data_IF_827960033579
#
_entry.id   IF_827960033579
#
_cell.length_a   1.000
_cell.length_b   1.000
_cell.length_c   1.000
_cell.angle_alpha   90.00
_cell.angle_beta   90.00
_cell.angle_gamma   90.00
#
_symmetry.space_group_name_H-M   'P 1'
#
loop_
_entity.id
_entity.type
_entity.pdbx_description
1 polymer ?
#
# COMPACT_ATOMS: atom_id res chain seq x y z
N UNK A 1 -1.15 -10.53 8.19
CA UNK A 1 -1.21 -8.75 7.56
C UNK A 1 -2.98 -8.24 7.17
N UNK A 2 -2.86 -7.47 7.25
CA UNK A 2 -3.79 -6.44 6.83
C UNK A 2 -3.30 -5.19 6.13
N UNK A 3 -4.27 -5.12 5.14
CA UNK A 3 -3.80 -4.30 3.72
C UNK A 3 -4.75 -3.08 4.20
N UNK A 4 -4.40 -1.74 4.35
CA UNK A 4 -5.26 -0.68 4.50
C UNK A 4 -4.86 0.95 3.67
N UNK A 5 -5.79 0.99 3.23
CA UNK A 5 -5.45 2.21 2.39
C UNK A 5 -5.61 3.43 2.46
N UNK A 6 -4.60 4.23 2.36
CA UNK A 6 -3.89 5.26 3.09
C UNK A 6 -5.79 6.39 2.63
N UNK A 7 -6.01 7.43 3.88
CA UNK A 7 -6.93 8.44 3.37
C UNK A 7 -6.46 9.13 2.04
N UNK A 8 -5.51 9.27 1.74
CA UNK A 8 -4.90 10.71 0.68
C UNK A 8 -3.94 9.66 -0.53
N UNK A 9 -3.97 10.13 -1.39
CA UNK A 9 -3.09 9.70 -2.93
C UNK A 9 -2.51 11.13 -3.15
N UNK A 10 -1.31 11.40 -1.91
CA UNK A 10 -0.31 12.44 -2.01
C UNK A 10 0.98 12.56 -3.17
N UNK A 11 1.12 11.60 -3.64
CA UNK A 11 2.52 10.96 -4.41
C UNK A 11 2.30 11.24 -5.83
N UNK A 12 3.22 10.56 -6.79
CA UNK A 12 2.85 10.30 -7.84
C UNK A 12 2.64 9.29 -8.53
N UNK A 13 1.26 7.95 -7.53
CA UNK A 13 1.05 7.04 -8.12
C UNK A 13 -0.09 7.41 -9.17
N UNK A 14 -1.04 8.32 -9.30
CA UNK A 14 -1.57 8.70 -10.20
C UNK A 14 -2.96 7.01 -10.16
N UNK A 15 -3.42 6.42 -11.41
CA UNK A 15 -4.38 5.54 -11.39
C UNK A 15 -3.36 4.50 -11.09
N UNK A 16 -2.37 3.79 -11.02
CA UNK A 16 -1.40 2.70 -10.90
C UNK A 16 -1.67 2.16 -10.12
N UNK A 17 -1.89 2.57 -8.51
CA UNK A 17 -2.02 2.55 -7.16
C UNK A 17 -2.78 3.33 -6.61
N UNK A 18 -3.79 3.09 -5.54
CA UNK A 18 -3.82 3.32 -4.78
C UNK A 18 -3.05 3.44 -3.18
N UNK A 19 -2.24 4.50 -2.73
CA UNK A 19 -0.91 4.34 -1.68
C UNK A 19 -1.95 3.48 -0.25
N UNK A 20 -0.89 2.38 0.24
CA UNK A 20 -1.72 2.03 1.20
C UNK A 20 -0.62 0.98 2.35
N UNK A 21 -1.10 0.85 3.53
CA UNK A 21 -0.03 0.16 4.49
C UNK A 21 -0.49 -1.11 4.61
N UNK A 22 0.69 -1.99 5.06
CA UNK A 22 0.71 -3.30 5.19
C UNK A 22 1.06 -3.53 6.71
N UNK A 23 0.19 -3.85 7.73
CA UNK A 23 0.13 -3.78 9.07
C UNK A 23 0.12 -5.50 9.55
N UNK A 24 0.72 -6.01 10.68
CA UNK A 24 0.47 -6.72 11.20
C UNK A 24 0.47 -6.64 12.87
N UNK A 25 -0.82 -7.61 13.28
CA UNK A 25 -0.60 -7.81 15.03
C UNK A 25 0.22 -7.80 15.50
N UNK A 26 0.65 -6.98 16.21
CA UNK A 26 1.65 -7.46 17.93
C UNK A 26 0.73 -7.88 19.16
N UNK A 27 0.92 -9.36 18.92
CA UNK A 27 0.39 -9.68 20.42
C UNK A 27 0.53 -9.25 21.85
N UNK A 28 2.09 -8.49 21.63
CA UNK A 28 2.57 -8.46 23.17
C UNK A 28 2.20 -6.98 23.37
N UNK A 29 1.78 -6.00 22.38
CA UNK A 29 0.96 -4.97 22.69
C UNK A 29 -0.35 -4.65 22.22
N UNK A 30 -0.95 -5.78 21.72
CA UNK A 30 -2.09 -5.73 21.32
C UNK A 30 -2.73 -4.36 20.47
N UNK A 31 -1.93 -4.81 19.81
CA UNK A 31 -1.95 -3.65 18.52
C UNK A 31 -1.74 -3.78 17.67
N UNK A 32 -2.55 -3.16 16.44
CA UNK A 32 -1.38 -3.24 14.97
C UNK A 32 -0.73 -2.43 14.63
N UNK A 33 0.50 -2.97 14.31
CA UNK A 33 1.96 -2.26 13.72
C UNK A 33 1.84 -1.93 12.15
N UNK A 34 2.58 -0.93 11.55
CA UNK A 34 2.96 -1.06 10.33
C UNK A 34 4.01 -1.60 10.32
N UNK A 35 4.37 -2.81 8.86
CA UNK A 35 4.88 -3.48 8.08
C UNK A 35 5.98 -2.58 6.94
N UNK A 36 4.76 -2.41 6.18
CA UNK A 36 5.17 -1.68 5.11
C UNK A 36 3.95 -0.76 4.78
N UNK A 37 4.42 0.56 4.08
CA UNK A 37 4.04 1.55 3.46
C UNK A 37 4.44 1.29 1.83
N UNK A 38 3.18 1.20 1.18
CA UNK A 38 3.16 1.22 0.01
C UNK A 38 2.95 2.36 -1.16
N UNK A 39 3.60 2.89 -2.24
CA UNK A 39 3.17 4.06 -2.85
C UNK A 39 3.79 3.74 -4.44
N UNK A 40 3.54 4.41 -5.92
CA UNK A 40 4.00 3.87 -6.83
C UNK A 40 4.35 5.67 -7.46
N UNK A 41 4.84 5.35 -8.20
CA UNK A 41 5.45 6.86 -9.13
C UNK A 41 5.27 6.65 -10.85
N UNK A 42 4.58 7.11 -11.52
CA UNK A 42 3.60 7.22 -12.44
C UNK A 42 4.22 8.39 -13.17
N UNK A 43 5.60 8.18 -14.29
CA UNK A 43 6.52 9.34 -15.10
C UNK A 43 5.12 9.92 -15.77
N UNK A 44 4.54 9.44 -16.28
CA UNK A 44 2.89 10.34 -16.90
C UNK A 44 2.43 11.45 -16.34
N UNK A 45 2.72 11.21 -15.13
CA UNK A 45 2.16 12.63 -13.89
C UNK A 45 3.50 13.20 -13.77
N UNK A 46 4.45 13.04 -13.52
CA UNK A 46 6.14 13.50 -13.44
C UNK A 46 7.17 12.65 -13.32
N UNK A 47 8.67 13.44 -13.67
CA UNK A 47 9.88 12.71 -14.43
C UNK A 47 10.79 13.53 -13.49
N UNK A 48 10.03 13.85 -12.59
CA UNK A 48 11.04 14.72 -11.48
C UNK A 48 10.26 15.01 -10.34
N UNK A 49 10.90 14.94 -9.20
CA UNK A 49 9.94 15.00 -7.54
C UNK A 49 10.67 16.34 -7.34
N UNK A 50 10.31 17.39 -7.16
CA UNK A 50 11.22 18.88 -7.14
C UNK A 50 11.30 18.95 -5.01
N UNK A 51 10.68 18.11 -4.72
CA UNK A 51 10.93 18.10 -3.39
C UNK A 51 11.90 17.36 -2.97
N UNK A 52 12.50 16.22 -3.42
CA UNK A 52 14.03 15.38 -3.44
C UNK A 52 14.67 15.83 -4.06
N UNK A 53 14.85 16.74 -5.16
CA UNK A 53 15.23 16.63 -6.39
C UNK A 53 15.77 15.43 -6.90
N UNK A 54 14.82 14.35 -7.28
CA UNK A 54 15.54 13.35 -7.96
C UNK A 54 14.25 13.20 -9.15
N UNK A 55 15.24 12.53 -9.86
CA UNK A 55 14.05 12.16 -11.47
C UNK A 55 13.88 11.02 -11.50
N UNK A 56 12.87 10.52 -11.95
CA UNK A 56 12.20 9.77 -12.25
C UNK A 56 13.17 8.32 -12.21
N UNK A 57 13.27 7.15 -11.99
CA UNK A 57 14.34 5.98 -12.10
C UNK A 57 14.41 5.05 -13.00
N UNK A 58 14.48 5.78 -14.21
CA UNK A 58 14.19 5.03 -15.44
C UNK A 58 14.92 3.51 -16.15
N UNK A 59 16.44 3.45 -14.30
CA UNK A 59 16.73 2.23 -14.48
C UNK A 59 15.72 1.25 -13.93
N UNK A 60 15.23 1.30 -13.14
CA UNK A 60 14.54 0.59 -12.22
C UNK A 60 12.91 0.37 -13.20
N UNK A 61 12.84 0.72 -13.90
CA UNK A 61 11.67 0.72 -15.52
C UNK A 61 11.71 0.11 -15.97
N UNK A 62 12.42 -1.06 -15.64
CA UNK A 62 12.80 -2.32 -16.94
C UNK A 62 11.95 -2.78 -17.85
N UNK A 63 10.49 -2.62 -18.12
CA UNK A 63 9.88 -2.97 -18.94
C UNK A 63 9.04 -1.69 -19.45
N UNK A 64 9.46 -0.43 -19.26
CA UNK A 64 9.41 0.39 -19.56
C UNK A 64 8.05 1.11 -19.93
N UNK A 65 7.12 0.68 -18.58
CA UNK A 65 5.77 1.00 -18.79
C UNK A 65 5.43 1.77 -18.23
N UNK A 66 6.40 2.79 -17.25
CA UNK A 66 6.13 4.37 -16.88
C UNK A 66 5.59 3.94 -15.63
N UNK A 67 5.55 3.12 -14.63
CA UNK A 67 5.90 2.69 -13.19
C UNK A 67 6.92 2.49 -12.74
N UNK A 68 7.30 2.47 -11.75
CA UNK A 68 7.86 2.03 -10.22
C UNK A 68 7.14 2.33 -9.25
N UNK A 69 7.68 1.30 -8.17
CA UNK A 69 6.47 1.44 -7.10
C UNK A 69 7.29 1.12 -5.83
N UNK A 70 6.90 1.83 -4.78
CA UNK A 70 7.83 2.45 -3.63
C UNK A 70 7.24 1.83 -2.61
N UNK A 71 8.44 0.77 -2.05
CA UNK A 71 7.85 0.54 -0.43
C UNK A 71 9.15 0.84 0.82
N UNK A 72 8.31 1.28 1.50
CA UNK A 72 9.00 1.61 2.40
C UNK A 72 8.67 0.94 3.96
N UNK A 73 10.05 0.36 4.24
CA UNK A 73 9.54 -0.54 6.01
C UNK A 73 11.07 0.11 6.94
N UNK A 74 10.12 0.20 7.79
CA UNK A 74 11.50 0.65 9.00
C UNK A 74 11.86 2.06 8.89
N UNK A 75 10.80 2.97 7.85
CA UNK A 75 11.36 4.17 7.15
C UNK A 75 12.08 4.65 6.37
N UNK A 76 12.54 3.47 5.71
CA UNK A 76 13.80 3.17 4.72
C UNK A 76 13.01 2.98 3.18
N UNK A 77 13.07 3.48 2.11
CA UNK A 77 12.55 3.78 0.81
C UNK A 77 13.19 2.59 0.10
N UNK A 78 12.52 1.73 -0.53
CA UNK A 78 13.15 1.26 -2.07
C UNK A 78 11.71 1.45 -3.08
N UNK A 79 12.62 1.85 -4.11
CA UNK A 79 11.92 1.64 -5.82
C UNK A 79 11.61 0.15 -6.20
N UNK A 80 11.31 -0.27 -6.60
CA UNK A 80 11.04 -1.53 -7.65
C UNK A 80 10.43 -1.61 -8.71
N UNK A 81 10.64 -2.40 -10.44
CA UNK A 81 9.96 -2.29 -10.91
C UNK A 81 8.36 -3.46 -10.99
N UNK A 82 8.01 -3.34 -11.94
CA UNK A 82 6.14 -4.13 -11.56
C UNK A 82 6.65 -5.16 -11.56
N UNK A 83 6.81 -6.29 -11.74
CA UNK A 83 7.13 -7.40 -11.60
C UNK A 83 7.83 -7.63 -10.37
N UNK A 84 8.58 -7.35 -9.68
CA UNK A 84 9.15 -7.40 -8.57
C UNK A 84 7.99 -6.81 -7.37
N UNK A 85 6.91 -5.99 -8.01
CA UNK A 85 6.66 -5.46 -6.93
C UNK A 85 5.30 -6.54 -6.93
N UNK A 86 4.84 -7.01 -8.12
CA UNK A 86 3.77 -8.39 -8.01
C UNK A 86 4.22 -9.13 -7.08
N UNK A 87 5.46 -9.90 -7.55
CA UNK A 87 6.09 -10.57 -6.85
C UNK A 87 5.93 -10.86 -5.51
N UNK A 88 6.66 -9.67 -5.33
CA UNK A 88 6.95 -9.41 -3.19
C UNK A 88 5.22 -8.98 -2.92
N UNK A 89 4.71 -8.47 -3.46
CA UNK A 89 2.87 -8.63 -2.72
C UNK A 89 2.03 -10.14 -2.81
N UNK A 90 2.42 -10.32 -3.53
CA UNK A 90 2.08 -11.79 -3.61
C UNK A 90 2.66 -13.04 -2.83
N UNK A 91 4.24 -12.57 -2.36
CA UNK A 91 4.32 -13.21 -0.58
C UNK A 91 4.39 -12.93 0.25
N UNK A 92 3.64 -11.67 0.44
CA UNK A 92 3.34 -11.03 1.73
C UNK A 92 1.93 -11.47 2.26
N UNK A 93 1.17 -11.89 0.74
CA UNK A 93 -0.25 -12.47 0.90
C UNK A 93 -0.41 -13.88 0.87
N UNK A 94 0.89 -14.66 0.51
CA UNK A 94 0.86 -15.82 0.47
C UNK A 94 -0.23 -17.01 1.59
N UNK A 95 -0.84 -17.66 0.99
CA UNK A 95 -1.44 -18.05 1.88
C UNK A 95 -2.54 -17.41 2.96
N UNK A 96 -2.63 -16.45 2.82
CA UNK A 96 -4.20 -15.48 3.49
C UNK A 96 -4.94 -15.40 2.48
N UNK A 97 -5.97 -15.65 3.10
CA UNK A 97 -7.38 -15.21 2.57
C UNK A 97 -7.97 -14.08 3.16
N UNK A 98 -8.28 -12.98 2.15
CA UNK A 98 -8.79 -11.35 1.86
C UNK A 98 -10.22 -12.24 2.85
N UNK A 99 -10.30 -11.32 3.98
CA UNK A 99 -11.17 -11.02 4.85
C UNK A 99 -12.48 -9.84 4.33
N UNK A 100 -13.09 -10.58 3.82
CA UNK A 100 -14.43 -9.56 3.21
C UNK A 100 -15.41 -9.30 5.17
N UNK A 101 -14.87 -8.16 5.41
CA UNK A 101 -15.75 -7.41 6.28
C UNK A 101 -17.33 -7.19 5.59
N UNK A 102 -18.53 -7.53 6.87
CA UNK A 102 -19.60 -7.41 6.10
C UNK A 102 -20.09 -5.83 6.66
N UNK A 103 -19.84 -5.15 6.21
CA UNK A 103 -19.99 -3.35 6.43
C UNK A 103 -21.40 -3.53 6.75
N UNK A 104 -22.38 -2.53 7.74
CA UNK A 104 -23.53 -2.67 8.44
C UNK A 104 -23.74 -1.22 8.31
N UNK A 105 -24.83 -1.08 7.99
CA UNK A 105 -25.40 1.02 8.47
C UNK A 105 -25.18 0.81 9.62
N UNK A 106 -25.37 1.83 10.03
CA UNK A 106 -25.63 2.21 11.54
C UNK A 106 -26.64 2.30 11.74
N UNK A 107 -27.55 1.75 12.58
CA UNK A 107 -29.12 0.92 12.95
C UNK A 107 -29.28 0.95 14.24
N UNK A 108 -30.28 1.42 14.90
CA UNK A 108 -30.24 1.00 15.99
C UNK A 108 -30.46 -0.45 16.44
N UNK A 109 -31.42 -1.42 15.52
CA UNK A 109 -31.47 -2.57 15.16
C UNK A 109 -30.18 -3.42 14.73
N UNK A 110 -29.08 -3.07 14.12
CA UNK A 110 -27.64 -3.54 13.99
C UNK A 110 -26.81 -3.02 15.26
N UNK A 111 -27.38 -2.48 15.78
CA UNK A 111 -26.23 -2.30 16.97
C UNK A 111 -27.25 -2.99 18.24
N UNK A 112 -28.18 -3.32 18.35
CA UNK A 112 -29.04 -3.98 19.45
C UNK A 112 -28.63 -5.38 19.03
N UNK A 113 -28.14 -5.89 18.25
CA UNK A 113 -27.98 -7.39 17.24
C UNK A 113 -26.41 -7.71 18.26
N UNK A 114 -25.33 -6.46 18.42
CA UNK A 114 -24.06 -7.26 18.70
C UNK A 114 -24.26 -7.09 20.20
N UNK A 115 -25.24 -6.71 21.48
CA UNK A 115 -25.11 -6.30 22.29
C UNK A 115 -25.63 -7.84 23.10
N UNK A 116 -25.50 -9.15 22.35
CA UNK A 116 -26.06 -9.99 23.34
C UNK A 116 -24.56 -10.69 24.04
#
# INVERSE_FOLDING_TARGET
>A
MLKVDAAHNQGYAGDVLWPYTIAYYDEAEDSYKDAFYVDAWCKELSDYDPYTQTPYPDDIDTEHDGYVYLITENGERRFVNRADYEKWEAEIFAQKEPLTIPWQKITTENIDALVK
#
